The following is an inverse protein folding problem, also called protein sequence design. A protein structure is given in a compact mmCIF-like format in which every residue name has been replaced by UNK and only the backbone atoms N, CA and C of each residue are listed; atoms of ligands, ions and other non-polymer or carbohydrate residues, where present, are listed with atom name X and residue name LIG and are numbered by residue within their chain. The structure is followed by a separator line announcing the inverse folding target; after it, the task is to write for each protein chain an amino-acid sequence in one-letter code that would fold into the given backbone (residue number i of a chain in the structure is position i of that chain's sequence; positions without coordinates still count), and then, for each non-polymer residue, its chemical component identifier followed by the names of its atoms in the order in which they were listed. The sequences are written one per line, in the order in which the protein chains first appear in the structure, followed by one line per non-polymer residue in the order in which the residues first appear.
data_IF_525097033627
#
_entry.id   IF_525097033627
#
_cell.length_a   1.000
_cell.length_b   1.000
_cell.length_c   1.000
_cell.angle_alpha   90.00
_cell.angle_beta   90.00
_cell.angle_gamma   90.00
#
_symmetry.space_group_name_H-M   'P 1'
#
loop_
_entity.id
_entity.type
_entity.pdbx_description
1 polymer ?
#
# COMPACT_ATOMS: atom_id res chain seq x y z
N UNK A 1 11.73 5.00 -7.83
CA UNK A 1 11.24 4.90 -6.93
C UNK A 1 10.78 3.65 -6.09
N UNK A 2 10.11 2.57 -6.54
CA UNK A 2 10.39 1.34 -5.58
C UNK A 2 12.10 0.80 -5.39
N UNK A 3 12.78 1.24 -6.43
CA UNK A 3 14.21 0.73 -6.07
C UNK A 3 15.10 1.16 -4.73
N UNK A 4 14.58 2.69 -4.80
CA UNK A 4 14.93 3.81 -3.73
C UNK A 4 14.58 3.53 -2.53
N UNK A 5 13.44 2.50 -1.75
CA UNK A 5 12.52 2.31 -1.18
C UNK A 5 13.05 1.25 -0.53
N UNK A 6 13.53 0.15 -1.42
CA UNK A 6 14.15 -1.48 -0.78
C UNK A 6 15.35 -1.09 -0.41
N UNK A 7 16.06 -0.10 -0.96
CA UNK A 7 17.34 0.40 -1.10
C UNK A 7 17.45 1.27 0.62
N UNK A 8 16.81 2.09 1.00
CA UNK A 8 16.54 2.29 2.20
C UNK A 8 16.33 1.90 3.49
N UNK A 9 15.04 0.90 3.26
CA UNK A 9 14.75 0.23 4.28
C UNK A 9 16.20 -1.25 4.09
N UNK A 10 17.25 -1.50 3.19
CA UNK A 10 18.06 -2.25 2.95
C UNK A 10 19.14 -1.90 3.75
N UNK A 11 19.83 -0.33 3.45
CA UNK A 11 21.09 0.72 3.74
C UNK A 11 20.29 0.54 5.71
N UNK A 12 19.27 0.17 6.19
CA UNK A 12 18.57 0.73 7.28
C UNK A 12 19.08 -1.10 8.44
N UNK A 13 19.53 -1.78 7.57
CA UNK A 13 19.13 -3.25 7.87
C UNK A 13 17.90 -3.49 8.39
N UNK A 14 17.31 -3.39 7.55
CA UNK A 14 15.68 -4.26 7.54
C UNK A 14 16.19 -5.27 6.74
N UNK A 15 15.11 -6.24 6.57
CA UNK A 15 15.10 -7.29 5.66
C UNK A 15 13.76 -6.65 4.66
N UNK A 16 14.14 -7.09 3.13
CA UNK A 16 13.40 -6.35 3.01
C UNK A 16 12.81 -7.47 1.81
N UNK A 17 11.44 -7.72 1.28
CA UNK A 17 10.72 -8.98 0.44
C UNK A 17 9.81 -8.14 -0.60
N UNK A 18 10.64 -8.76 -1.70
CA UNK A 18 9.78 -8.17 -2.99
C UNK A 18 8.87 -9.61 -3.82
N UNK A 19 7.85 -9.27 -3.97
CA UNK A 19 6.91 -9.74 -4.76
C UNK A 19 6.60 -9.80 -6.43
N UNK A 20 7.35 -10.45 -7.15
CA UNK A 20 8.08 -10.32 -8.38
C UNK A 20 7.06 -11.38 -9.28
N UNK A 21 6.44 -9.81 -10.50
CA UNK A 21 5.70 -10.99 -11.59
C UNK A 21 6.73 -11.73 -12.67
N UNK A 22 6.40 -13.11 -12.84
CA UNK A 22 7.52 -13.32 -14.12
C UNK A 22 8.02 -12.76 -14.53
N UNK A 23 7.04 -11.85 -15.56
CA UNK A 23 7.05 -11.11 -16.58
C UNK A 23 8.28 -9.84 -16.27
N UNK A 24 8.09 -9.26 -15.49
CA UNK A 24 9.27 -8.15 -14.88
C UNK A 24 10.77 -8.97 -14.56
N UNK A 25 10.45 -10.18 -14.16
CA UNK A 25 11.83 -10.77 -13.78
C UNK A 25 12.45 -11.10 -15.01
N UNK A 26 11.78 -11.85 -16.06
CA UNK A 26 12.02 -11.68 -17.25
C UNK A 26 12.71 -10.55 -17.74
N UNK A 27 12.24 -9.34 -17.77
CA UNK A 27 12.69 -7.84 -18.26
C UNK A 27 13.86 -7.75 -17.31
N UNK A 28 14.13 -7.84 -16.56
CA UNK A 28 15.78 -7.74 -15.92
C UNK A 28 14.72 -6.42 -14.41
N UNK A 29 14.05 -5.90 -14.15
CA UNK A 29 13.96 -5.14 -13.69
C UNK A 29 13.57 -5.05 -12.50
N UNK A 30 14.17 -6.16 -11.40
CA UNK A 30 13.82 -6.53 -10.52
C UNK A 30 15.12 -5.75 -9.40
N UNK A 31 15.08 -5.57 -8.42
CA UNK A 31 15.70 -4.53 -7.27
C UNK A 31 17.17 -5.45 -6.66
N UNK A 32 18.10 -5.08 -6.82
CA UNK A 32 19.21 -5.77 -6.02
C UNK A 32 19.19 -5.55 -4.72
N UNK A 33 18.31 -4.47 -4.13
CA UNK A 33 18.30 -4.52 -2.99
C UNK A 33 16.90 -5.38 -2.21
N UNK A 34 16.59 -6.96 -2.72
CA UNK A 34 15.51 -7.73 -1.96
C UNK A 34 16.40 -8.42 -1.40
N UNK A 35 16.33 -8.72 -0.03
CA UNK A 35 16.98 -9.91 1.06
C UNK A 35 16.11 -10.87 0.60
N UNK A 36 14.98 -11.10 0.03
CA UNK A 36 14.08 -12.27 -0.31
C UNK A 36 13.08 -11.65 -1.47
N UNK A 37 12.93 -12.62 -2.69
CA UNK A 37 12.25 -12.85 -3.46
C UNK A 37 11.20 -13.62 -3.64
N UNK A 38 9.97 -13.11 -3.83
CA UNK A 38 8.64 -14.12 -3.64
C UNK A 38 8.23 -14.17 -5.05
N UNK A 39 8.26 -14.99 -6.01
CA UNK A 39 7.55 -14.75 -7.44
C UNK A 39 6.19 -15.13 -7.66
N UNK A 40 5.58 -14.40 -8.54
CA UNK A 40 3.82 -14.59 -8.72
C UNK A 40 3.50 -14.45 -10.10
N UNK A 41 2.73 -15.45 -10.36
CA UNK A 41 2.50 -15.28 -12.20
C UNK A 41 2.17 -13.98 -12.51
N UNK A 42 1.16 -13.01 -12.02
CA UNK A 42 0.40 -12.17 -12.27
C UNK A 42 0.13 -10.91 -11.71
N UNK A 43 -0.38 -9.80 -11.71
CA UNK A 43 -0.85 -8.46 -10.88
C UNK A 43 -1.61 -8.94 -10.11
N UNK A 44 -2.56 -9.74 -10.10
CA UNK A 44 -3.67 -10.20 -8.72
C UNK A 44 -2.91 -11.10 -7.98
N UNK A 45 -2.11 -11.71 -8.44
CA UNK A 45 -1.53 -12.74 -7.29
C UNK A 45 -0.37 -12.06 -6.79
N UNK A 46 0.21 -11.23 -7.35
CA UNK A 46 1.01 -10.08 -6.70
C UNK A 46 0.50 -9.37 -5.66
N UNK A 47 -0.50 -8.69 -5.59
CA UNK A 47 -1.50 -8.37 -4.86
C UNK A 47 -1.86 -9.28 -3.52
N UNK A 48 -2.13 -10.50 -4.21
CA UNK A 48 -2.64 -10.75 -3.08
C UNK A 48 -1.37 -11.92 -1.94
N UNK A 49 -0.54 -11.76 -2.24
CA UNK A 49 0.59 -12.39 -1.61
C UNK A 49 1.29 -11.17 -1.23
N UNK A 50 1.11 -10.08 -1.53
CA UNK A 50 1.55 -8.73 -0.50
C UNK A 50 0.43 -8.88 0.18
N UNK A 51 -0.66 -8.73 -0.02
CA UNK A 51 -1.66 -8.51 1.16
C UNK A 51 -1.05 -9.66 2.17
N UNK A 52 -0.99 -11.01 2.10
CA UNK A 52 -1.28 -12.38 3.12
C UNK A 52 -0.03 -11.70 4.25
N UNK A 53 1.49 -11.24 3.06
CA UNK A 53 2.55 -11.60 3.85
C UNK A 53 2.39 -9.72 4.86
N UNK A 54 1.63 -9.35 4.66
CA UNK A 54 1.74 -7.51 5.31
C UNK A 54 0.20 -7.61 6.73
N UNK A 55 0.78 -6.89 7.41
CA UNK A 55 0.00 -6.38 8.76
C UNK A 55 -0.89 -5.09 8.60
N UNK A 56 -0.31 -4.21 8.11
CA UNK A 56 -1.07 -3.12 7.44
C UNK A 56 0.08 -2.42 6.21
N UNK A 57 -0.71 -1.80 4.99
CA UNK A 57 -0.18 -1.39 4.03
C UNK A 57 -0.14 0.25 4.37
N UNK A 58 1.11 0.73 4.11
CA UNK A 58 1.22 2.19 3.57
C UNK A 58 1.53 2.79 2.42
N UNK A 59 0.40 3.64 2.25
CA UNK A 59 0.85 4.53 0.68
C UNK A 59 1.53 5.54 -0.04
N UNK A 60 2.57 5.03 -0.22
CA UNK A 60 3.36 6.45 -0.17
C UNK A 60 2.91 7.47 -1.40
N UNK A 61 3.14 8.64 -2.04
CA UNK A 61 2.97 9.04 -3.34
C UNK A 61 3.31 8.09 -4.43
N UNK A 62 2.15 8.07 -5.00
CA UNK A 62 1.79 7.17 -6.75
C UNK A 62 1.05 7.54 -7.27
N UNK A 63 1.53 6.61 -8.06
CA UNK A 63 -0.07 6.96 -9.57
C UNK A 63 -1.19 5.63 -9.77
N UNK A 64 -1.33 5.04 -10.54
CA UNK A 64 -2.54 4.49 -10.63
C UNK A 64 -2.04 2.95 -10.17
N UNK A 65 -1.13 2.35 -9.92
CA UNK A 65 0.03 1.12 -9.45
C UNK A 65 -0.99 1.43 -7.78
N UNK A 66 -0.79 2.41 -7.82
CA UNK A 66 -0.28 2.21 -6.02
C UNK A 66 -2.14 2.68 -5.54
N UNK A 67 -3.15 3.56 -6.41
CA UNK A 67 -4.43 3.96 -5.66
C UNK A 67 -4.95 2.22 -6.28
N UNK A 68 -4.49 1.15 -7.19
CA UNK A 68 -5.26 0.16 -7.23
C UNK A 68 -4.99 -0.56 -5.79
N UNK A 69 -3.83 -0.46 -5.49
CA UNK A 69 -3.46 -1.70 -4.37
C UNK A 69 -4.12 -1.04 -3.15
N UNK A 70 -4.53 0.41 -2.90
CA UNK A 70 -5.07 0.55 -1.86
C UNK A 70 -6.57 0.42 -1.94
N UNK A 71 -7.31 0.21 -3.13
CA UNK A 71 -8.37 0.27 -3.15
C UNK A 71 -8.78 -1.14 -3.50
N UNK A 72 -7.43 -2.27 -3.83
CA UNK A 72 -8.08 -3.71 -3.41
C UNK A 72 -8.19 -3.96 -1.70
N UNK A 73 -6.82 -3.45 -1.18
CA UNK A 73 -7.07 -3.54 0.66
C UNK A 73 -8.10 -3.09 1.07
N UNK A 74 -8.32 -1.62 0.67
CA UNK A 74 -9.79 -0.79 1.30
C UNK A 74 -11.14 -1.95 1.34
N UNK A 75 -11.68 -2.16 -0.47
CA UNK A 75 -12.61 -2.78 -0.78
C UNK A 75 -12.68 -4.36 -0.07
N UNK A 76 -11.37 -5.04 0.09
CA UNK A 76 -11.59 -6.65 0.59
C UNK A 76 -11.95 -6.65 2.16
N UNK A 77 -11.37 -5.04 2.96
CA UNK A 77 -11.84 -5.25 4.03
C UNK A 77 -13.01 -5.11 4.66
N UNK A 78 -13.93 -4.18 3.74
CA UNK A 78 -15.12 -3.95 4.01
C UNK A 78 -16.16 -4.75 3.57
N UNK A 79 -15.63 -5.89 2.91
CA UNK A 79 -16.64 -6.96 3.06
C UNK A 79 -15.95 -8.07 3.77
N UNK A 80 -15.27 -7.83 4.62
CA UNK A 80 -14.80 -8.95 6.14
C UNK A 80 -13.96 -9.78 5.71
N UNK A 81 -13.13 -9.75 4.07
CA UNK A 81 -12.01 -10.55 4.16
C UNK A 81 -11.02 -10.47 5.35
N UNK A 82 -10.74 -9.61 5.35
CA UNK A 82 -9.67 -9.44 6.72
C UNK A 82 -9.74 -7.94 7.30
N UNK A 83 -9.20 -7.56 8.48
CA UNK A 83 -9.23 -6.35 9.41
C UNK A 83 -8.11 -5.51 8.88
N UNK A 84 -7.08 -5.65 7.63
CA UNK A 84 -5.80 -5.05 7.50
C UNK A 84 -6.49 -3.36 6.85
N UNK A 85 -5.81 -2.64 7.36
CA UNK A 85 -5.68 -1.22 6.81
C UNK A 85 -4.82 -0.64 5.88
N UNK A 86 -4.55 0.61 5.65
CA UNK A 86 -4.64 0.64 4.52
C UNK A 86 -4.35 2.55 5.63
N UNK A 87 -2.63 2.95 5.52
CA UNK A 87 -2.81 4.10 5.80
C UNK A 87 -1.73 5.14 4.73
N UNK A 88 -2.86 6.23 4.40
CA UNK A 88 -2.47 7.40 3.15
C UNK A 88 -1.14 7.74 3.90
N UNK A 89 -0.01 8.13 3.56
CA UNK A 89 1.39 8.60 3.86
C UNK A 89 1.37 9.91 3.27
N UNK A 90 0.62 11.14 3.81
CA UNK A 90 0.12 12.44 3.14
C UNK A 90 1.08 13.09 2.97
N UNK A 91 2.34 13.47 2.68
CA UNK A 91 3.21 14.17 2.55
C UNK A 91 3.07 15.19 1.75
N UNK A 92 3.27 16.14 2.20
CA UNK A 92 2.41 17.62 1.72
C UNK A 92 2.05 17.88 1.05
N UNK A 93 0.83 17.17 1.43
CA UNK A 93 -0.91 16.71 1.00
C UNK A 93 -1.00 16.09 -0.43
N UNK A 94 -0.26 15.31 -0.96
CA UNK A 94 0.08 14.67 -2.09
C UNK A 94 -1.48 13.88 -2.08
N UNK A 95 -2.20 13.04 -1.14
CA UNK A 95 -3.38 12.81 -1.03
C UNK A 95 -4.74 13.45 -0.89
N UNK A 96 -4.30 14.60 -0.53
CA UNK A 96 -5.62 15.79 -0.35
C UNK A 96 -6.76 15.23 -1.30
N UNK A 97 -6.49 15.50 -2.86
CA UNK A 97 -7.64 15.18 -3.91
C UNK A 97 -8.11 13.92 -3.87
N UNK A 98 -7.72 12.65 -3.01
CA UNK A 98 -7.90 11.49 -2.86
C UNK A 98 -8.81 11.19 -1.49
N UNK A 99 -8.27 12.34 -0.71
CA UNK A 99 -9.14 12.39 0.40
C UNK A 99 -10.62 13.01 0.45
N UNK A 100 -10.29 14.18 -0.61
CA UNK A 100 -11.54 14.89 -0.81
C UNK A 100 -12.76 14.03 -1.51
N UNK A 101 -12.43 13.27 -2.34
CA UNK A 101 -13.00 12.34 -3.09
C UNK A 101 -13.89 11.20 -2.52
N UNK A 102 -12.93 10.79 -1.55
CA UNK A 102 -13.74 9.86 -0.02
C UNK A 102 -14.81 10.41 0.25
N UNK A 103 -14.21 11.80 1.37
CA UNK A 103 -15.02 12.27 1.54
C UNK A 103 -16.40 13.18 1.05
N UNK A 104 -16.30 12.98 -0.57
CA UNK A 104 -17.67 13.56 -0.81
C UNK A 104 -18.93 12.31 -1.30
N UNK A 105 -17.80 11.13 -1.84
CA UNK A 105 -18.59 9.68 -1.78
C UNK A 105 -19.12 9.42 -0.61
N UNK A 106 -18.39 9.57 0.53
CA UNK A 106 -19.10 9.20 1.96
C UNK A 106 -20.49 10.29 2.06
N UNK A 107 -20.48 11.04 2.01
CA UNK A 107 -21.27 12.39 2.20
C UNK A 107 -22.79 11.74 1.54
N UNK A 108 -22.67 11.35 0.00
CA UNK A 108 -23.56 11.11 -0.92
C UNK A 108 -24.12 10.07 -0.91
N UNK A 109 -23.24 9.28 0.17
CA UNK A 109 -24.16 7.79 0.92
C UNK A 109 -23.28 6.35 0.04
N UNK A 110 -22.27 6.79 -0.43
CA UNK A 110 -21.98 5.89 -1.70
C UNK A 110 -20.87 4.68 -1.02
N UNK A 111 -20.45 5.22 0.48
CA UNK A 111 -19.61 4.29 1.12
C UNK A 111 -20.31 3.72 2.45
N UNK A 112 -20.57 2.74 2.85
CA UNK A 112 -21.20 2.00 4.20
C UNK A 112 -20.49 1.75 4.93
N UNK A 113 -21.24 2.84 6.16
CA UNK A 113 -19.87 3.18 7.60
C UNK A 113 -19.35 4.17 7.36
N UNK A 114 -18.18 4.38 8.32
CA UNK A 114 -17.19 5.43 7.83
C UNK A 114 -15.69 4.62 7.12
N UNK A 115 -15.11 5.05 6.37
CA UNK A 115 -14.26 5.01 5.58
C UNK A 115 -12.73 4.56 6.73
N UNK A 116 -12.89 5.68 7.18
CA UNK A 116 -11.56 5.64 8.02
C UNK A 116 -11.49 4.48 8.90
N UNK A 117 -12.46 3.20 8.95
CA UNK A 117 -12.15 2.20 9.46
C UNK A 117 -11.16 1.69 8.38
N UNK A 118 -11.02 1.65 7.21
CA UNK A 118 -10.20 1.03 6.54
C UNK A 118 -9.16 1.68 5.72
N UNK A 119 -8.99 3.23 5.72
CA UNK A 119 -8.58 3.88 5.24
C UNK A 119 -7.88 5.48 6.50
N UNK A 120 -6.67 4.86 6.80
CA UNK A 120 -6.30 6.10 7.93
C UNK A 120 -5.60 6.99 7.34
N UNK A 121 -4.97 8.81 7.63
CA UNK A 121 -4.49 9.33 7.02
C UNK A 121 -3.28 9.33 8.01
N UNK A 122 -2.05 9.87 7.59
CA UNK A 122 -1.12 10.12 8.63
C UNK A 122 -0.39 11.62 7.59
N UNK A 123 -0.54 12.76 8.49
CA UNK A 123 0.02 14.36 7.68
C UNK A 123 1.88 13.98 7.91
N UNK A 124 2.19 13.50 8.97
CA UNK A 124 3.28 13.73 9.49
C UNK A 124 4.03 12.23 9.68
N UNK A 125 5.53 12.27 10.07
CA UNK A 125 5.59 10.72 10.32
C UNK A 125 5.87 10.69 11.46
N UNK A 126 5.62 11.33 12.52
CA UNK A 126 5.22 10.90 13.79
C UNK A 126 3.76 10.15 14.05
N UNK A 127 2.79 10.87 12.80
CA UNK A 127 1.57 10.18 13.02
C UNK A 127 1.41 9.13 12.21
N UNK A 128 2.00 8.93 11.54
CA UNK A 128 2.41 7.54 10.96
C UNK A 128 2.84 6.38 11.49
N UNK A 129 4.60 7.02 12.56
CA UNK A 129 4.54 6.02 13.68
C UNK A 129 3.58 5.33 15.22
N UNK A 130 3.04 6.62 15.15
CA UNK A 130 1.45 6.29 16.20
C UNK A 130 0.33 5.35 15.55
N UNK A 131 0.08 5.01 14.52
CA UNK A 131 -0.55 4.40 13.82
C UNK A 131 0.17 3.28 13.64
N UNK A 132 1.13 3.31 13.24
CA UNK A 132 2.08 1.61 13.09
C UNK A 132 2.35 1.12 14.50
N UNK A 133 1.86 1.80 15.53
CA UNK A 133 1.92 1.44 16.93
C UNK A 133 3.39 0.80 17.49
#
# INVERSE_FOLDING_TARGET
CIRDRAKAAYDAGGMTIGVVPSKIEENGHVSQYLSVEIPCDNLSDRKDLMLLKSDVVVALPGGLGTLDEIFTVAASSTIGYHNKRVILYNINGFWNTLIALLDDLQQRGMIRGDYHRHIEIADSFEQLKQLLG
#
